data_IF_729928960068
#
_entry.id   IF_729928960068
#
_cell.length_a   1.000
_cell.length_b   1.000
_cell.length_c   1.000
_cell.angle_alpha   90.00
_cell.angle_beta   90.00
_cell.angle_gamma   90.00
#
_symmetry.space_group_name_H-M   'P 1'
#
loop_
_entity.id
_entity.type
_entity.pdbx_description
1 polymer ?
#
# COMPACT_ATOMS: atom_id res chain seq x y z
N UNK A 1 -0.14 28.72 -27.49
CA UNK A 1 -1.10 29.42 -27.24
C UNK A 1 -1.99 28.64 -26.62
N UNK A 2 -2.29 29.38 -25.09
CA UNK A 2 -2.82 29.35 -23.58
C UNK A 2 -4.02 29.51 -23.93
N UNK A 3 -4.80 28.95 -24.25
CA UNK A 3 -6.55 29.29 -24.78
C UNK A 3 -7.40 29.41 -23.93
N UNK A 4 -8.27 30.63 -23.78
CA UNK A 4 -9.32 31.00 -22.84
C UNK A 4 -9.46 29.91 -21.92
N UNK A 5 -9.77 29.00 -22.14
CA UNK A 5 -10.35 27.93 -21.45
C UNK A 5 -9.47 27.13 -20.18
N UNK A 6 -8.49 27.05 -20.96
CA UNK A 6 -7.29 26.47 -20.16
C UNK A 6 -7.10 27.39 -19.05
N UNK A 7 -6.84 29.02 -19.62
CA UNK A 7 -6.48 29.92 -18.17
C UNK A 7 -7.51 29.92 -17.41
N UNK A 8 -8.90 30.15 -17.85
CA UNK A 8 -9.81 29.48 -16.37
C UNK A 8 -9.53 28.69 -15.65
N UNK A 9 -9.33 27.65 -16.14
CA UNK A 9 -9.04 26.37 -15.29
C UNK A 9 -7.61 26.50 -14.15
N UNK A 10 -7.00 27.11 -14.61
CA UNK A 10 -5.74 27.69 -13.77
C UNK A 10 -6.37 28.57 -12.86
N UNK A 11 -6.96 29.43 -13.41
CA UNK A 11 -7.55 30.39 -12.29
C UNK A 11 -8.17 29.68 -11.39
N UNK A 12 -8.88 28.78 -11.66
CA UNK A 12 -9.97 28.62 -10.75
C UNK A 12 -9.19 27.57 -10.17
N UNK A 13 -8.33 26.70 -10.04
CA UNK A 13 -7.50 25.59 -9.76
C UNK A 13 -6.58 27.02 -9.02
N UNK A 14 -6.04 27.80 -9.20
CA UNK A 14 -5.37 28.50 -8.34
C UNK A 14 -6.24 29.31 -6.80
N UNK A 15 -7.25 30.12 -7.48
CA UNK A 15 -8.48 30.47 -6.29
C UNK A 15 -9.12 29.34 -5.60
N UNK A 16 -9.06 28.52 -5.66
CA UNK A 16 -9.26 26.70 -4.95
C UNK A 16 -8.20 26.37 -4.06
N UNK A 17 -6.70 26.34 -4.45
CA UNK A 17 -5.88 26.15 -3.80
C UNK A 17 -5.36 27.42 -2.60
N UNK A 18 -5.32 28.78 -2.64
CA UNK A 18 -6.04 29.61 -2.31
C UNK A 18 -6.82 29.58 -1.20
N UNK A 19 -7.85 29.21 -1.54
CA UNK A 19 -9.17 29.26 -0.50
C UNK A 19 -8.80 28.53 0.59
N UNK A 20 -8.30 27.31 0.38
CA UNK A 20 -8.51 25.82 0.85
C UNK A 20 -7.48 26.26 1.96
N UNK A 21 -5.78 27.13 1.55
CA UNK A 21 -4.56 27.86 2.48
C UNK A 21 -5.82 28.41 3.00
N UNK A 22 -6.12 29.38 3.18
CA UNK A 22 -7.15 30.69 3.59
C UNK A 22 -7.63 29.77 5.08
N UNK A 23 -8.68 29.03 4.30
CA UNK A 23 -9.49 27.94 4.93
C UNK A 23 -8.97 27.51 6.38
N UNK A 24 -7.66 26.93 5.86
CA UNK A 24 -6.74 25.99 5.90
C UNK A 24 -6.10 26.30 7.35
N UNK A 25 -5.87 28.01 6.88
CA UNK A 25 -4.72 28.79 8.13
C UNK A 25 -5.96 29.76 9.31
N UNK A 26 -7.18 29.72 8.63
CA UNK A 26 -8.34 30.35 9.54
C UNK A 26 -8.83 29.37 10.46
N UNK A 27 -9.28 28.12 9.85
CA UNK A 27 -9.33 26.87 10.99
C UNK A 27 -8.02 26.16 11.82
N UNK A 28 -7.06 26.67 11.17
CA UNK A 28 -5.66 26.57 12.18
C UNK A 28 -5.63 27.55 13.12
N UNK A 29 -6.17 28.87 12.88
CA UNK A 29 -5.95 29.78 14.24
C UNK A 29 -7.35 29.80 15.11
N UNK A 30 -8.46 29.58 14.40
CA UNK A 30 -9.35 29.31 15.57
C UNK A 30 -9.80 28.15 16.39
N UNK A 31 -9.49 27.38 15.61
CA UNK A 31 -8.32 26.30 16.53
C UNK A 31 -7.84 26.32 17.26
N UNK A 32 -6.06 26.92 17.04
CA UNK A 32 -5.32 26.79 17.54
C UNK A 32 -4.74 27.54 18.73
N UNK A 33 -5.65 28.52 18.90
CA UNK A 33 -5.81 29.72 20.39
C UNK A 33 -6.20 28.65 21.15
N UNK A 34 -7.17 27.75 21.69
CA UNK A 34 -7.40 27.15 22.68
C UNK A 34 -7.37 25.64 22.58
N UNK A 35 -6.28 25.32 21.47
CA UNK A 35 -6.02 23.64 21.45
C UNK A 35 -4.69 23.23 21.96
N UNK A 36 -3.60 24.64 22.53
CA UNK A 36 -2.33 24.10 22.61
C UNK A 36 -2.24 23.53 23.88
N UNK A 37 -3.31 23.69 25.33
CA UNK A 37 -2.88 23.58 26.28
C UNK A 37 -3.51 22.40 26.90
N UNK A 38 -3.96 21.25 25.68
CA UNK A 38 -4.69 19.98 26.50
C UNK A 38 -3.49 18.42 25.90
N UNK A 39 -2.87 17.75 26.18
CA UNK A 39 -1.42 16.77 25.91
C UNK A 39 -2.55 15.93 24.56
N UNK A 40 -3.80 16.17 24.74
CA UNK A 40 -4.53 15.06 24.18
C UNK A 40 -4.61 15.14 22.87
N UNK A 41 -4.55 16.80 22.15
CA UNK A 41 -4.34 17.02 20.45
C UNK A 41 -2.96 16.36 20.12
N UNK A 42 -1.89 16.55 20.61
CA UNK A 42 -0.45 15.71 20.56
C UNK A 42 -0.66 14.41 20.40
N UNK A 43 -1.33 13.53 20.51
CA UNK A 43 -2.27 11.93 20.60
C UNK A 43 -3.16 11.97 19.31
N UNK A 44 -4.04 12.77 19.12
CA UNK A 44 -5.17 12.70 18.21
C UNK A 44 -4.16 13.00 16.58
N UNK A 45 -3.52 14.05 16.70
CA UNK A 45 -2.25 14.34 15.57
C UNK A 45 -1.46 13.37 14.87
N UNK A 46 -0.90 12.83 16.45
CA UNK A 46 -0.40 11.21 16.12
C UNK A 46 -0.86 10.00 15.09
N UNK A 47 -2.21 10.02 15.93
CA UNK A 47 -2.97 8.69 15.40
C UNK A 47 -3.35 8.94 13.57
N UNK A 48 -4.23 10.42 13.36
CA UNK A 48 -4.21 11.13 12.16
C UNK A 48 -3.77 10.62 11.16
N UNK A 49 -1.77 11.18 11.36
CA UNK A 49 -0.68 11.01 10.57
C UNK A 49 -0.89 9.34 10.39
N UNK A 50 -0.70 8.78 11.48
CA UNK A 50 -0.35 7.16 11.61
C UNK A 50 -1.82 6.60 10.56
N UNK A 51 -2.80 7.15 10.48
CA UNK A 51 -3.85 6.12 10.00
C UNK A 51 -3.56 7.08 8.54
N UNK A 52 -3.31 7.84 8.13
CA UNK A 52 -3.34 8.51 7.13
C UNK A 52 -1.85 8.07 5.96
N UNK A 53 -0.79 7.36 6.59
CA UNK A 53 0.59 6.93 6.64
C UNK A 53 0.13 5.32 6.41
N UNK A 54 -1.03 4.67 7.11
CA UNK A 54 -1.44 3.26 6.69
C UNK A 54 -2.17 3.08 5.29
N UNK A 55 -3.19 4.18 4.97
CA UNK A 55 -3.91 4.65 3.94
C UNK A 55 -2.87 4.32 2.58
N UNK A 56 -2.22 5.49 2.65
CA UNK A 56 -0.79 5.59 1.59
C UNK A 56 0.01 3.87 1.59
N UNK A 57 0.46 3.54 2.26
CA UNK A 57 0.55 1.68 2.06
C UNK A 57 -0.04 1.13 1.54
N UNK A 58 -1.57 0.88 1.55
CA UNK A 58 -2.49 0.34 1.06
C UNK A 58 -2.52 0.69 -0.73
N UNK A 59 -2.25 1.75 -0.50
CA UNK A 59 -2.36 1.94 -2.56
C UNK A 59 -1.13 1.62 -3.09
N UNK A 60 -1.02 0.96 -4.12
CA UNK A 60 0.10 0.30 -4.82
C UNK A 60 0.47 1.35 -5.57
N UNK A 61 1.81 1.13 -5.92
CA UNK A 61 2.77 1.92 -6.42
C UNK A 61 3.44 2.85 -5.59
N UNK A 62 2.92 2.85 -4.06
CA UNK A 62 3.58 3.67 -3.65
C UNK A 62 4.61 3.03 -2.58
N UNK A 63 6.00 3.37 -2.19
CA UNK A 63 7.36 3.38 -1.72
C UNK A 63 6.76 3.15 -0.66
N UNK A 64 6.40 2.12 0.44
CA UNK A 64 6.09 2.02 1.48
C UNK A 64 7.17 1.75 2.57
N UNK A 65 7.79 1.04 1.74
CA UNK A 65 9.31 0.58 3.01
C UNK A 65 10.60 1.98 3.01
N UNK A 66 10.59 2.52 2.15
CA UNK A 66 11.23 3.80 1.96
C UNK A 66 10.61 4.90 2.86
N UNK A 67 9.22 5.05 2.22
CA UNK A 67 8.81 5.82 3.65
C UNK A 67 8.50 5.63 4.72
N UNK A 68 8.71 4.38 5.06
CA UNK A 68 8.79 3.90 6.28
C UNK A 68 10.01 4.10 7.39
N UNK A 69 11.05 3.78 6.09
CA UNK A 69 12.60 4.35 6.46
C UNK A 69 12.81 5.78 6.81
N UNK A 70 12.57 6.12 5.99
CA UNK A 70 12.96 7.80 6.07
C UNK A 70 11.91 8.65 7.33
N UNK A 71 10.72 8.20 8.43
CA UNK A 71 10.07 8.04 9.08
C UNK A 71 11.22 8.14 10.47
N UNK A 72 11.37 6.77 10.18
CA UNK A 72 12.22 6.62 11.78
C UNK A 72 14.09 7.04 11.26
N UNK A 73 14.20 7.29 10.53
CA UNK A 73 15.04 8.16 10.47
C UNK A 73 15.33 9.60 10.86
N UNK A 74 14.08 10.07 10.76
CA UNK A 74 13.67 11.88 11.54
C UNK A 74 13.33 11.58 12.64
N UNK A 75 12.64 10.94 12.97
CA UNK A 75 11.95 10.88 14.51
C UNK A 75 11.93 9.73 15.17
N UNK A 76 13.36 8.94 14.90
CA UNK A 76 14.21 8.02 15.85
C UNK A 76 13.27 6.59 16.44
N UNK A 77 13.93 5.62 17.03
CA UNK A 77 13.22 4.55 17.28
C UNK A 77 11.55 4.30 17.86
N UNK A 78 11.34 6.05 18.69
CA UNK A 78 10.60 5.74 18.93
C UNK A 78 9.08 5.57 18.44
N UNK A 79 9.01 5.77 16.90
CA UNK A 79 7.99 5.33 16.08
C UNK A 79 8.19 3.73 15.31
N UNK A 80 9.44 3.46 15.34
CA UNK A 80 9.89 1.95 15.24
C UNK A 80 8.22 1.34 15.12
N UNK A 81 7.92 0.74 16.30
CA UNK A 81 7.16 -0.07 16.05
C UNK A 81 5.66 0.33 15.31
N UNK A 82 5.51 1.91 15.59
CA UNK A 82 4.24 2.35 14.92
C UNK A 82 4.24 2.39 13.47
N UNK A 83 5.58 2.45 13.01
CA UNK A 83 5.73 2.58 11.15
C UNK A 83 5.27 0.63 11.19
N UNK A 84 5.76 -0.34 11.91
CA UNK A 84 5.74 -2.00 11.90
C UNK A 84 4.13 -2.15 11.77
N UNK A 85 3.46 -1.72 12.73
CA UNK A 85 2.09 -1.65 12.50
C UNK A 85 1.30 -1.43 11.80
N UNK A 86 1.67 0.33 11.54
CA UNK A 86 1.25 0.42 9.83
C UNK A 86 1.43 0.18 9.04
N UNK A 87 2.54 -0.75 9.14
CA UNK A 87 2.76 -1.37 7.41
C UNK A 87 1.97 -2.73 7.43
N UNK A 88 2.17 -3.26 8.29
CA UNK A 88 1.20 -4.79 8.76
C UNK A 88 -0.52 -4.34 8.18
N UNK A 89 -0.69 -3.33 8.81
CA UNK A 89 -2.22 -3.24 9.15
C UNK A 89 -2.41 -2.71 7.14
N UNK A 90 -1.72 -1.79 6.38
CA UNK A 90 -2.17 -1.16 5.64
C UNK A 90 -1.43 -2.16 4.53
N UNK A 91 -0.77 -2.92 4.44
CA UNK A 91 -0.67 -4.26 3.49
C UNK A 91 -2.00 -5.14 3.59
N UNK A 92 -2.27 -5.75 5.09
CA UNK A 92 -3.54 -6.47 5.53
C UNK A 92 -4.64 -6.03 4.60
N UNK A 93 -4.99 -4.48 5.00
CA UNK A 93 -6.34 -3.45 3.99
C UNK A 93 -6.02 -4.12 2.74
N UNK A 94 -4.83 -3.59 2.11
CA UNK A 94 -4.66 -4.06 0.50
C UNK A 94 -4.89 -5.39 -0.01
N UNK A 95 -4.76 -6.38 0.77
CA UNK A 95 -4.95 -7.89 0.36
C UNK A 95 -5.69 -8.16 1.08
N UNK A 96 -6.67 -7.66 2.14
CA UNK A 96 -8.47 -7.77 1.95
C UNK A 96 -8.92 -6.75 1.06
N UNK A 97 -8.72 -5.79 0.44
CA UNK A 97 -9.24 -5.39 -0.65
C UNK A 97 -8.99 -6.01 -1.94
N UNK A 98 -7.52 -6.99 -2.19
CA UNK A 98 -7.37 -7.27 -3.34
C UNK A 98 -8.75 -9.09 -3.42
N UNK A 99 -9.06 -9.64 -1.99
CA UNK A 99 -9.63 -10.33 -2.01
C UNK A 99 -11.03 -10.53 -1.71
N UNK A 100 -11.68 -9.22 -1.59
CA UNK A 100 -13.31 -8.90 -1.57
C UNK A 100 -13.58 -8.10 -2.79
N UNK A 101 -12.90 -7.92 -3.83
CA UNK A 101 -12.49 -7.51 -5.05
C UNK A 101 -13.13 -8.86 -5.97
N UNK A 102 -14.83 -9.01 -6.39
CA UNK A 102 -14.78 -10.26 -7.37
C UNK A 102 -14.20 -10.10 -8.64
N UNK A 103 -13.98 -11.16 -9.51
CA UNK A 103 -13.12 -11.08 -10.59
C UNK A 103 -13.94 -10.76 -11.41
N UNK A 104 -15.32 -11.06 -11.28
CA UNK A 104 -16.55 -9.96 -11.79
C UNK A 104 -16.21 -8.95 -12.05
N UNK A 105 -16.35 -7.96 -10.72
CA UNK A 105 -15.72 -6.99 -11.17
C UNK A 105 -14.87 -6.44 -11.53
N UNK A 106 -13.36 -6.68 -11.72
CA UNK A 106 -12.78 -7.03 -12.32
C UNK A 106 -12.92 -6.55 -13.91
N UNK A 107 -13.58 -7.88 -14.54
CA UNK A 107 -14.07 -7.85 -15.84
C UNK A 107 -14.80 -7.05 -16.18
N UNK A 108 -15.94 -6.81 -14.94
CA UNK A 108 -16.90 -5.40 -15.13
C UNK A 108 -16.47 -4.41 -15.49
N UNK A 109 -14.81 -3.61 -14.45
CA UNK A 109 -14.31 -2.76 -15.30
C UNK A 109 -13.14 -2.81 -16.21
N UNK A 110 -12.62 -3.85 -16.67
CA UNK A 110 -12.65 -4.41 -18.13
C UNK A 110 -12.94 -3.72 -19.10
N UNK A 111 -14.20 -4.03 -18.77
CA UNK A 111 -15.31 -4.25 -19.92
C UNK A 111 -15.52 -2.38 -20.40
N UNK A 112 -15.55 -1.75 -19.09
CA UNK A 112 -15.87 -0.41 -18.61
C UNK A 112 -14.85 0.85 -19.43
N UNK A 113 -13.68 -0.07 -19.35
CA UNK A 113 -12.44 0.47 -20.14
C UNK A 113 -12.00 0.03 -21.34
N UNK A 114 -13.13 -0.63 -22.19
CA UNK A 114 -13.20 -1.26 -23.57
C UNK A 114 -11.91 -2.33 -23.64
N UNK A 115 -11.65 -2.80 -22.98
CA UNK A 115 -10.29 -3.81 -23.21
C UNK A 115 -11.03 -5.81 -22.70
N UNK A 116 -11.84 -5.51 -24.04
CA UNK A 116 -12.55 -6.91 -24.26
C UNK A 116 -11.85 -8.31 -24.32
N UNK A 117 -10.76 -8.03 -24.62
CA UNK A 117 -9.59 -9.82 -24.68
C UNK A 117 -9.33 -9.80 -22.85
N UNK A 118 -9.05 -8.86 -21.79
CA UNK A 118 -8.78 -8.79 -20.64
C UNK A 118 -9.78 -9.05 -19.83
N UNK A 119 -11.32 -8.70 -20.03
CA UNK A 119 -12.62 -8.99 -19.70
C UNK A 119 -12.81 -10.63 -19.59
N UNK A 120 -12.69 -10.77 -21.20
CA UNK A 120 -13.24 -12.72 -21.62
C UNK A 120 -11.75 -13.04 -20.93
N UNK A 121 -10.36 -12.78 -20.72
CA UNK A 121 -9.46 -13.54 -19.81
C UNK A 121 -9.90 -13.74 -18.61
N UNK A 122 -10.60 -12.74 -17.99
CA UNK A 122 -10.71 -12.76 -16.88
C UNK A 122 -12.42 -13.73 -16.09
N UNK A 123 -13.47 -13.53 -17.07
CA UNK A 123 -14.31 -14.54 -16.95
C UNK A 123 -13.93 -16.07 -17.62
N UNK A 124 -13.11 -16.49 -17.94
CA UNK A 124 -12.77 -17.50 -18.49
C UNK A 124 -12.19 -18.54 -16.95
N UNK A 125 -11.27 -17.09 -15.87
CA UNK A 125 -10.79 -17.64 -14.88
C UNK A 125 -11.67 -17.92 -13.70
N UNK A 126 -12.52 -16.98 -14.04
CA UNK A 126 -13.94 -16.45 -12.38
C UNK A 126 -14.76 -18.31 -12.77
N UNK A 127 -14.85 -18.79 -14.15
CA UNK A 127 -15.43 -19.94 -14.14
C UNK A 127 -14.30 -21.46 -13.69
N UNK A 128 -13.40 -21.23 -13.09
CA UNK A 128 -12.85 -22.28 -12.47
C UNK A 128 -12.70 -22.12 -11.46
N UNK A 129 -12.46 -23.71 -10.97
CA UNK A 129 -12.56 -23.18 -9.08
C UNK A 129 -10.91 -23.74 -8.76
N UNK A 130 -10.44 -23.36 -7.31
CA UNK A 130 -9.34 -22.79 -6.65
C UNK A 130 -8.62 -23.99 -7.20
N UNK A 131 -8.92 -25.09 -7.18
CA UNK A 131 -8.06 -26.60 -7.42
C UNK A 131 -7.60 -26.41 -9.21
N UNK A 132 -8.72 -26.17 -9.86
CA UNK A 132 -8.40 -26.35 -11.04
C UNK A 132 -7.75 -24.85 -11.54
N UNK A 133 -7.56 -23.72 -11.08
CA UNK A 133 -6.81 -22.68 -11.45
C UNK A 133 -5.26 -23.53 -11.18
N UNK A 134 -4.88 -23.82 -9.91
CA UNK A 134 -3.69 -24.23 -9.42
C UNK A 134 -3.21 -25.05 -10.71
N UNK A 135 -3.92 -26.52 -10.81
CA UNK A 135 -3.81 -27.63 -11.95
C UNK A 135 -3.19 -26.48 -13.49
N UNK A 136 -4.30 -25.87 -14.05
CA UNK A 136 -3.90 -25.30 -15.24
C UNK A 136 -2.53 -24.49 -14.95
N UNK A 137 -2.60 -23.56 -14.08
CA UNK A 137 -0.75 -22.90 -14.31
C UNK A 137 -0.12 -23.73 -13.57
N UNK A 138 0.17 -25.01 -13.30
CA UNK A 138 1.11 -25.94 -13.25
C UNK A 138 1.77 -26.83 -14.55
N UNK A 139 0.55 -26.89 -15.36
CA UNK A 139 0.31 -27.52 -16.93
C UNK A 139 1.06 -26.32 -17.67
N UNK A 140 0.62 -25.18 -17.78
CA UNK A 140 1.17 -24.43 -18.63
C UNK A 140 2.44 -23.68 -17.92
N UNK A 141 2.97 -24.05 -16.79
CA UNK A 141 4.16 -23.35 -16.58
C UNK A 141 5.52 -23.84 -17.58
N UNK A 142 6.04 -22.97 -18.21
CA UNK A 142 7.39 -23.23 -18.81
C UNK A 142 8.54 -23.66 -17.97
N UNK A 143 8.66 -23.00 -16.78
CA UNK A 143 9.94 -23.42 -16.28
C UNK A 143 9.77 -23.77 -14.45
N UNK A 144 10.85 -24.42 -13.85
CA UNK A 144 11.03 -24.74 -13.09
C UNK A 144 10.74 -24.19 -11.60
N UNK A 145 10.60 -22.98 -11.95
CA UNK A 145 10.55 -21.71 -11.01
C UNK A 145 9.38 -21.17 -10.14
N UNK A 146 8.13 -21.82 -11.56
CA UNK A 146 6.79 -21.28 -11.39
C UNK A 146 6.29 -22.68 -10.14
N UNK A 147 6.77 -23.92 -10.32
CA UNK A 147 6.05 -24.79 -9.03
C UNK A 147 6.64 -24.63 -8.12
N UNK A 148 7.39 -23.93 -7.80
CA UNK A 148 9.04 -23.57 -6.47
C UNK A 148 8.29 -22.27 -5.64
N UNK A 149 7.97 -21.52 -6.77
CA UNK A 149 7.45 -19.99 -5.99
C UNK A 149 5.97 -20.68 -5.84
N UNK A 150 5.19 -21.59 -6.18
CA UNK A 150 3.75 -21.87 -5.73
C UNK A 150 3.95 -23.09 -4.56
N UNK A 151 4.81 -23.38 -4.26
CA UNK A 151 5.04 -24.37 -3.19
C UNK A 151 5.59 -23.75 -2.25
N UNK A 152 6.43 -22.42 -2.06
CA UNK A 152 6.95 -21.94 -0.95
C UNK A 152 6.51 -20.39 -1.09
N UNK A 153 5.47 -19.84 -1.60
CA UNK A 153 4.50 -18.53 -1.18
C UNK A 153 4.51 -17.54 -0.59
N UNK A 154 4.42 -18.19 0.93
CA UNK A 154 4.81 -17.20 1.87
C UNK A 154 6.50 -16.86 1.57
N UNK A 155 7.22 -17.46 1.30
CA UNK A 155 8.80 -16.74 0.94
C UNK A 155 8.91 -16.22 -0.26
N UNK A 156 7.96 -16.58 -1.24
CA UNK A 156 8.31 -15.82 -2.11
C UNK A 156 7.19 -14.43 -2.26
N UNK A 157 6.27 -14.07 -1.14
CA UNK A 157 6.03 -12.98 -0.98
C UNK A 157 6.83 -12.51 -0.30
N UNK A 158 7.68 -12.77 0.69
CA UNK A 158 8.13 -12.16 1.86
C UNK A 158 9.82 -11.53 0.83
N UNK A 159 9.72 -11.85 -0.36
CA UNK A 159 11.12 -11.54 -1.11
C UNK A 159 10.33 -10.32 -1.68
N UNK A 160 9.54 -10.88 -2.30
CA UNK A 160 8.66 -9.96 -3.40
C UNK A 160 9.07 -8.13 -2.67
N UNK A 161 8.43 -8.48 -0.81
CA UNK A 161 8.13 -7.49 -0.39
C UNK A 161 9.90 -6.64 -0.19
N UNK A 162 10.48 -7.42 0.07
CA UNK A 162 11.89 -6.87 0.49
C UNK A 162 12.56 -6.30 -1.01
N UNK A 163 12.41 -6.80 -2.27
CA UNK A 163 13.18 -6.59 -2.77
C UNK A 163 13.17 -4.84 -3.52
N UNK A 164 14.37 -4.34 -3.61
CA UNK A 164 14.21 -2.96 -3.56
C UNK A 164 14.20 -2.28 -4.67
N UNK A 165 13.17 -1.53 -4.90
CA UNK A 165 12.37 -0.91 -6.15
C UNK A 165 10.56 -1.06 -6.47
N UNK A 166 10.74 -2.44 -5.21
CA UNK A 166 9.50 -3.16 -5.49
C UNK A 166 8.26 -2.47 -6.33
N UNK A 167 8.34 -0.78 -5.65
CA UNK A 167 7.32 -0.01 -6.46
C UNK A 167 7.09 0.13 -7.88
N UNK A 168 8.47 -0.33 -8.56
CA UNK A 168 8.12 -0.40 -10.14
C UNK A 168 7.03 -1.70 -10.47
N UNK A 169 7.22 -2.71 -9.43
CA UNK A 169 5.76 -4.11 -9.76
C UNK A 169 5.05 -3.72 -9.28
N UNK A 170 4.25 -2.55 -8.37
CA UNK A 170 3.10 -2.24 -7.86
C UNK A 170 3.46 -2.14 -6.02
N UNK A 171 4.78 -1.49 -5.30
CA UNK A 171 4.83 -1.85 -3.90
C UNK A 171 4.14 -2.56 -3.33
N UNK A 172 4.47 -2.53 -2.27
CA UNK A 172 4.10 -3.72 -0.82
C UNK A 172 2.66 -3.78 -1.18
N UNK A 173 1.72 -2.08 -1.29
CA UNK A 173 0.38 -2.56 -1.40
C UNK A 173 0.14 -3.30 -3.02
N UNK A 174 0.81 -3.01 -3.74
CA UNK A 174 -0.22 -3.98 -5.09
C UNK A 174 0.21 -5.61 -4.87
N UNK A 175 1.70 -5.56 -4.27
CA UNK A 175 1.72 -7.14 -4.31
C UNK A 175 0.73 -7.52 -2.88
N UNK A 176 0.90 -6.88 -2.17
CA UNK A 176 -0.50 -7.16 -1.19
C UNK A 176 -1.63 -7.36 -1.81
N UNK A 177 -2.55 -6.92 -2.33
CA UNK A 177 -3.56 -6.74 -3.46
C UNK A 177 -3.39 -7.94 -4.48
N UNK A 178 -2.52 -8.38 -5.29
CA UNK A 178 -2.41 -8.99 -6.11
C UNK A 178 -2.53 -10.25 -5.26
N UNK A 179 -1.67 -10.68 -4.16
CA UNK A 179 -1.91 -11.91 -3.02
C UNK A 179 -3.54 -11.88 -2.93
N UNK A 180 -4.05 -11.02 -2.45
CA UNK A 180 -5.44 -10.73 -2.28
C UNK A 180 -6.31 -11.68 -3.02
N UNK A 181 -6.02 -11.07 -4.24
CA UNK A 181 -6.87 -11.48 -5.48
C UNK A 181 -6.95 -12.95 -6.49
N UNK A 182 -5.39 -13.32 -5.91
CA UNK A 182 -5.02 -14.27 -6.28
C UNK A 182 -5.81 -15.54 -5.43
N UNK A 183 -6.20 -14.90 -4.56
CA UNK A 183 -7.10 -16.37 -3.52
C UNK A 183 -6.03 -17.32 -3.38
N UNK A 184 -4.96 -17.75 -3.49
CA UNK A 184 -3.67 -18.73 -2.81
C UNK A 184 -3.29 -18.51 -1.57
N UNK A 185 -3.69 -17.20 -0.96
CA UNK A 185 -3.38 -16.89 0.60
C UNK A 185 -4.41 -18.00 1.73
N UNK A 186 -4.62 -17.65 2.78
CA UNK A 186 -5.26 -18.03 3.94
C UNK A 186 -5.04 -16.62 4.20
N UNK A 187 -5.68 -15.79 5.22
CA UNK A 187 -5.73 -14.33 5.48
C UNK A 187 -4.90 -14.71 6.71
N UNK A 188 -5.08 -15.57 7.69
CA UNK A 188 -4.45 -15.72 9.09
C UNK A 188 -2.47 -16.19 8.35
N UNK A 189 -2.12 -16.71 6.89
CA UNK A 189 -0.91 -17.15 6.89
C UNK A 189 -0.29 -16.22 6.00
N UNK A 190 -1.01 -15.16 5.23
CA UNK A 190 -0.56 -13.95 4.70
C UNK A 190 -0.03 -13.20 6.10
N UNK A 191 -1.21 -12.51 6.98
CA UNK A 191 -0.66 -11.86 8.05
C UNK A 191 0.98 -12.41 8.95
N UNK A 192 1.01 -13.93 9.08
CA UNK A 192 2.18 -13.92 9.01
C UNK A 192 3.20 -13.84 8.96
N UNK A 193 2.89 -14.12 7.47
CA UNK A 193 4.12 -13.81 6.37
C UNK A 193 4.82 -12.38 6.60
N UNK A 194 3.35 -11.80 6.34
CA UNK A 194 3.90 -9.75 6.37
C UNK A 194 4.00 -10.11 7.33
N UNK A 195 3.81 -10.10 8.27
CA UNK A 195 4.51 -9.53 10.20
C UNK A 195 6.06 -9.98 10.28
N UNK A 196 6.08 -11.05 9.78
CA UNK A 196 7.65 -11.73 9.62
C UNK A 196 8.40 -10.78 8.66
N UNK A 197 7.65 -10.58 7.04
CA UNK A 197 8.47 -10.22 6.05
C UNK A 197 9.04 -8.61 6.64
N UNK A 198 8.02 -7.53 7.25
CA UNK A 198 8.01 -6.63 7.53
C UNK A 198 9.35 -6.46 9.04
N UNK A 199 9.24 -7.29 9.97
CA UNK A 199 10.24 -7.29 10.81
C UNK A 199 10.89 -6.76 10.76
N UNK A 200 12.09 -7.30 9.69
CA UNK A 200 13.42 -7.03 9.75
C UNK A 200 13.97 -5.55 9.91
N UNK A 201 13.30 -4.50 9.18
CA UNK A 201 13.99 -3.07 9.27
C UNK A 201 13.36 -2.90 10.72
N UNK A 202 12.21 -2.67 11.18
CA UNK A 202 12.06 -2.46 12.68
C UNK A 202 12.85 -2.89 13.72
N UNK A 203 12.97 -3.89 13.63
CA UNK A 203 13.87 -4.83 14.56
C UNK A 203 15.64 -4.47 14.99
N UNK A 204 16.30 -3.72 13.26
CA UNK A 204 17.72 -3.50 13.14
C UNK A 204 17.49 -2.25 13.52
N UNK A 205 16.56 -1.20 13.64
CA UNK A 205 16.26 -0.16 14.44
C UNK A 205 16.71 -0.03 15.61
N UNK A 206 15.68 -0.72 15.91
CA UNK A 206 15.47 -1.00 17.96
C UNK A 206 16.37 -2.01 18.32
N UNK A 207 17.35 -2.67 17.61
CA UNK A 207 18.15 -3.45 18.05
C UNK A 207 19.97 -2.19 17.91
N UNK A 208 20.02 -1.60 16.85
CA UNK A 208 21.51 -1.04 16.53
C UNK A 208 21.06 0.52 16.44
N UNK A 209 19.39 1.23 17.36
CA UNK A 209 19.90 2.77 17.04
C UNK A 209 19.90 3.24 15.28
N UNK A 210 19.99 4.76 15.64
CA UNK A 210 20.48 5.70 14.61
C UNK A 210 21.69 5.32 14.00
N UNK A 211 22.74 4.80 14.62
CA UNK A 211 24.48 4.41 13.80
C UNK A 211 23.85 3.27 12.57
N UNK A 212 22.48 2.90 12.44
CA UNK A 212 22.08 2.44 10.91
C UNK A 212 22.46 3.26 9.62
N UNK A 213 22.58 4.08 9.87
CA UNK A 213 22.20 5.35 9.13
C UNK A 213 23.48 6.23 9.01
N UNK A 214 24.48 6.59 7.95
CA UNK A 214 25.23 7.37 8.07
C UNK A 214 24.90 8.82 8.19
N UNK A 215 25.47 9.83 9.21
CA UNK A 215 25.05 10.85 9.12
C UNK A 215 24.74 11.81 8.25
N UNK A 216 23.81 12.82 8.29
CA UNK A 216 23.70 13.31 6.82
C UNK A 216 24.55 14.42 7.19
#
# INVERSE_FOLDING_TARGET
>A
MLTWKTARRIVLLILLLVAANLAGNYFADLFGAGLKDSGVIARWGTVALAIAYCILLAIPFVPGVEMGMMLMAIHGTSIALLVYLCTVIGLSIAFLAGRLVPLSATARFARFLRLERVALFIDGIDAMDREERLARLMEKAPNRAIPFLLRHRHIALALALNIPGNSVIGGGGGIALLAGSSRLFSAAGFLVAVALAVSPVPLAFYLFGQQFFPPL
#
